data_IF_157016768200
#
_entry.id   IF_157016768200
#
_cell.length_a   1.000
_cell.length_b   1.000
_cell.length_c   1.000
_cell.angle_alpha   90.00
_cell.angle_beta   90.00
_cell.angle_gamma   90.00
#
_symmetry.space_group_name_H-M   'P 1'
#
loop_
_entity.id
_entity.type
_entity.pdbx_description
1 polymer ?
#
# COMPACT_ATOMS: atom_id res chain seq x y z
N UNK A 1 -4.27 -13.95 -19.55
CA UNK A 1 -4.36 -12.46 -19.31
C UNK A 1 -4.24 -11.63 -18.06
N UNK A 2 -3.60 -11.25 -17.27
CA UNK A 2 -4.00 -10.44 -15.82
C UNK A 2 -4.29 -9.30 -15.92
N UNK A 3 -4.97 -8.96 -14.51
CA UNK A 3 -5.41 -7.28 -14.83
C UNK A 3 -4.56 -6.67 -13.69
N UNK A 4 -4.04 -5.55 -14.14
CA UNK A 4 -3.37 -4.43 -13.34
C UNK A 4 -3.97 -3.38 -12.90
N UNK A 5 -3.92 -2.96 -11.53
CA UNK A 5 -4.79 -1.93 -10.84
C UNK A 5 -4.11 -0.96 -10.14
N UNK A 6 -4.58 0.37 -10.23
CA UNK A 6 -3.80 1.46 -10.05
C UNK A 6 -4.81 2.21 -9.47
N UNK A 7 -3.92 2.75 -7.81
CA UNK A 7 -4.71 4.18 -7.98
C UNK A 7 -3.59 5.23 -7.68
N UNK A 8 -3.64 6.56 -8.33
CA UNK A 8 -3.21 7.90 -8.65
C UNK A 8 -3.55 8.87 -8.05
N UNK A 9 -2.30 10.09 -7.61
CA UNK A 9 -2.80 11.13 -7.15
C UNK A 9 -4.01 11.16 -6.04
N UNK A 10 -3.84 10.12 -5.19
CA UNK A 10 -5.24 10.01 -4.20
C UNK A 10 -5.19 10.40 -2.39
N UNK A 11 -6.38 11.10 -2.19
CA UNK A 11 -6.18 11.39 -1.12
C UNK A 11 -7.51 11.26 -0.79
N UNK A 12 -6.90 10.86 0.62
CA UNK A 12 -8.08 9.99 1.62
C UNK A 12 -8.06 10.40 2.98
N UNK A 13 -9.39 11.39 3.05
CA UNK A 13 -9.04 12.13 4.48
C UNK A 13 -10.29 11.44 5.58
N UNK A 14 -11.21 10.57 5.11
CA UNK A 14 -11.81 9.78 5.52
C UNK A 14 -11.60 8.30 5.44
N UNK A 15 -11.63 7.28 6.46
CA UNK A 15 -11.58 5.56 6.64
C UNK A 15 -11.54 5.15 5.23
N UNK A 16 -10.45 4.22 4.44
CA UNK A 16 -10.18 4.06 2.86
C UNK A 16 -10.37 2.69 3.22
N UNK A 17 -10.59 1.85 2.41
CA UNK A 17 -10.52 0.48 2.22
C UNK A 17 -10.75 0.28 0.98
N UNK A 18 -9.20 -0.74 0.53
CA UNK A 18 -9.33 -1.38 -0.85
C UNK A 18 -9.59 -2.75 -0.73
N UNK A 19 -10.25 -3.35 -1.85
CA UNK A 19 -10.02 -4.89 -1.80
C UNK A 19 -9.87 -5.33 -3.45
N UNK A 20 -9.15 -5.91 -4.03
CA UNK A 20 -8.04 -6.34 -5.38
C UNK A 20 -8.11 -7.55 -5.37
N UNK A 21 -8.23 -8.16 -6.49
CA UNK A 21 -7.36 -9.34 -6.86
C UNK A 21 -7.04 -9.02 -8.53
N UNK A 22 -5.78 -9.14 -8.68
CA UNK A 22 -4.88 -8.59 -9.83
C UNK A 22 -3.31 -9.28 -9.91
N UNK A 23 -2.88 -9.24 -10.92
CA UNK A 23 -1.34 -9.78 -11.32
C UNK A 23 -0.97 -8.65 -10.68
N UNK A 24 -0.82 -7.04 -10.54
CA UNK A 24 -0.59 -6.19 -9.97
C UNK A 24 -1.10 -4.92 -9.00
N UNK A 25 -1.04 -4.43 -8.24
CA UNK A 25 -1.72 -3.37 -7.59
C UNK A 25 -0.64 -2.22 -6.85
N UNK A 26 -0.76 -1.49 -7.50
CA UNK A 26 0.05 0.00 -7.18
C UNK A 26 -0.68 1.58 -6.61
N UNK A 27 -0.28 1.60 -5.81
CA UNK A 27 -0.67 3.31 -4.98
C UNK A 27 0.41 4.02 -5.56
N UNK A 28 0.31 5.43 -6.26
CA UNK A 28 1.16 5.96 -6.45
C UNK A 28 0.52 7.30 -5.93
N UNK A 29 1.47 8.28 -5.64
CA UNK A 29 1.09 10.02 -4.92
C UNK A 29 -0.03 9.72 -3.98
N UNK A 30 -0.25 8.65 -3.10
CA UNK A 30 -1.34 8.27 -2.19
C UNK A 30 -1.26 9.60 -1.01
N UNK A 31 -2.00 10.07 -0.31
CA UNK A 31 -2.50 10.53 1.10
C UNK A 31 -3.50 10.62 1.47
N UNK A 32 -3.30 9.58 2.58
CA UNK A 32 -4.05 9.04 4.03
C UNK A 32 -4.30 9.41 5.21
N UNK A 33 -4.94 10.36 5.49
CA UNK A 33 -5.03 11.12 7.01
C UNK A 33 -6.09 10.10 7.41
N UNK A 34 -6.51 9.71 6.92
CA UNK A 34 -7.76 8.42 8.18
C UNK A 34 -7.26 7.19 7.89
N UNK A 35 -7.72 6.27 8.62
CA UNK A 35 -7.61 4.63 8.26
C UNK A 35 -7.57 3.93 7.23
N UNK A 36 -6.78 3.73 7.09
CA UNK A 36 -6.10 3.17 5.53
C UNK A 36 -6.01 1.44 5.59
N UNK A 37 -7.16 0.73 4.49
CA UNK A 37 -7.29 -0.81 4.94
C UNK A 37 -7.09 -1.50 3.27
N UNK A 38 -6.34 -2.35 2.92
CA UNK A 38 -5.43 -3.09 1.96
C UNK A 38 -6.24 -4.70 2.08
N UNK A 39 -6.77 -5.25 1.40
CA UNK A 39 -7.21 -6.27 1.35
C UNK A 39 -6.98 -7.29 -0.43
N UNK A 40 -5.86 -7.36 -0.32
CA UNK A 40 -5.48 -7.83 -2.07
C UNK A 40 -4.81 -9.39 -2.31
N UNK A 41 -5.63 -9.97 -3.26
CA UNK A 41 -4.56 -10.97 -3.67
C UNK A 41 -3.77 -10.44 -5.19
N UNK A 42 -2.31 -9.94 -5.40
CA UNK A 42 -1.49 -9.73 -6.13
C UNK A 42 -0.25 -10.68 -6.36
N UNK A 43 0.31 -10.94 -7.53
CA UNK A 43 2.05 -11.07 -7.63
C UNK A 43 2.29 -10.34 -6.87
N UNK A 44 2.23 -9.00 -7.55
CA UNK A 44 3.01 -7.59 -6.72
C UNK A 44 2.31 -6.61 -6.14
N UNK A 45 2.90 -6.03 -5.09
CA UNK A 45 1.95 -4.76 -4.28
C UNK A 45 3.04 -3.73 -4.03
N UNK A 46 3.09 -2.68 -4.54
CA UNK A 46 3.89 -1.52 -4.81
C UNK A 46 3.08 -0.21 -3.97
N UNK A 47 3.98 0.82 -3.17
CA UNK A 47 3.19 2.11 -3.00
C UNK A 47 4.45 2.57 -3.29
N UNK A 48 4.61 4.02 -4.17
CA UNK A 48 5.34 5.10 -4.48
C UNK A 48 4.69 6.07 -4.06
N UNK A 49 5.46 7.17 -3.42
CA UNK A 49 5.28 8.28 -2.72
C UNK A 49 3.98 8.61 -2.16
N UNK A 50 3.84 7.35 -1.19
CA UNK A 50 2.89 6.96 -0.01
C UNK A 50 2.99 7.72 1.61
N UNK A 51 2.22 8.94 1.87
CA UNK A 51 1.92 9.13 2.82
C UNK A 51 0.73 8.67 3.82
N UNK A 52 1.12 8.10 5.33
CA UNK A 52 0.23 7.27 5.62
C UNK A 52 0.21 8.04 7.71
N UNK A 53 -0.85 9.17 7.69
CA UNK A 53 -0.60 9.80 8.60
C UNK A 53 -1.58 9.17 10.19
N UNK A 54 -2.36 8.59 9.71
CA UNK A 54 -3.53 7.04 10.33
C UNK A 54 -2.59 6.01 10.24
N UNK A 55 -3.33 5.08 11.44
CA UNK A 55 -3.09 3.22 11.34
C UNK A 55 -3.24 3.25 9.71
N UNK A 56 -2.41 2.57 9.39
CA UNK A 56 -2.13 1.85 7.96
C UNK A 56 -2.19 0.50 8.18
N UNK A 57 -3.03 -0.60 7.32
CA UNK A 57 -3.04 -2.15 7.62
C UNK A 57 -3.23 -2.62 6.73
N UNK A 58 -1.71 -3.79 5.58
CA UNK A 58 -2.12 -4.31 4.68
C UNK A 58 -2.28 -5.82 4.77
N UNK A 59 -3.36 -6.58 4.54
CA UNK A 59 -3.66 -8.10 4.62
C UNK A 59 -3.12 -8.50 3.02
N UNK A 60 -2.27 -8.99 2.34
CA UNK A 60 -1.98 -9.39 1.15
C UNK A 60 -1.73 -10.72 0.79
N UNK A 61 -2.17 -11.50 0.04
CA UNK A 61 -1.87 -12.84 -0.58
C UNK A 61 -0.64 -12.25 -1.64
N UNK A 62 0.05 -12.01 -1.68
CA UNK A 62 0.90 -11.30 -2.50
C UNK A 62 2.92 -11.73 -2.57
N UNK A 63 3.52 -12.28 -3.60
CA UNK A 63 4.62 -12.38 -3.79
C UNK A 63 6.08 -11.22 -3.22
N UNK A 64 5.10 -10.03 -3.67
CA UNK A 64 6.11 -9.15 -3.44
C UNK A 64 5.74 -8.10 -3.02
N UNK A 65 5.97 -7.17 -1.93
CA UNK A 65 6.00 -6.04 -1.29
C UNK A 65 6.50 -5.10 -1.32
N UNK A 66 6.66 -3.77 -2.03
CA UNK A 66 7.45 -2.82 -2.14
C UNK A 66 7.01 -1.49 -1.94
N UNK A 67 7.97 -0.91 -1.04
CA UNK A 67 7.42 0.65 -0.44
C UNK A 67 8.81 1.67 -0.87
N UNK A 68 8.56 2.34 -1.61
CA UNK A 68 9.28 3.82 -2.95
C UNK A 68 8.86 5.20 -1.98
N UNK A 69 9.57 5.76 -1.31
CA UNK A 69 9.43 7.43 -0.69
C UNK A 69 8.11 7.14 0.02
N UNK A 70 7.65 6.07 0.91
CA UNK A 70 6.87 5.72 1.76
C UNK A 70 6.96 6.33 3.25
N UNK A 71 6.23 7.11 3.89
CA UNK A 71 6.37 8.04 5.07
C UNK A 71 4.72 7.44 5.93
N UNK A 72 5.00 6.64 7.12
CA UNK A 72 4.00 6.30 7.82
C UNK A 72 4.43 6.92 8.82
N UNK A 73 3.56 8.05 9.94
CA UNK A 73 3.39 8.78 11.02
C UNK A 73 2.52 8.19 12.51
N UNK A 74 2.47 6.49 11.65
CA UNK A 74 1.41 5.93 12.58
C UNK A 74 1.29 4.56 12.45
N UNK A 75 0.85 3.86 13.32
CA UNK A 75 1.32 2.19 13.08
C UNK A 75 1.10 1.93 11.77
N UNK A 76 2.34 1.10 11.39
CA UNK A 76 1.86 0.20 10.06
C UNK A 76 1.48 -1.48 10.65
N UNK A 77 0.70 -1.96 10.14
CA UNK A 77 0.69 -3.62 10.29
C UNK A 77 0.66 -4.10 8.90
N UNK A 78 0.95 -5.16 8.60
CA UNK A 78 1.61 -5.81 7.16
C UNK A 78 1.30 -7.66 7.34
N UNK A 79 0.53 -8.31 6.75
CA UNK A 79 0.91 -9.63 6.92
C UNK A 79 0.17 -10.43 5.34
N UNK A 80 1.63 -10.42 4.88
CA UNK A 80 2.08 -11.04 3.75
C UNK A 80 2.44 -12.15 3.37
N UNK A 81 2.67 -13.13 3.00
CA UNK A 81 3.04 -14.30 2.56
C UNK A 81 4.52 -14.66 2.04
N UNK A 82 4.95 -13.60 1.60
CA UNK A 82 6.61 -13.59 1.09
C UNK A 82 6.89 -11.63 1.05
N UNK A 83 7.84 -11.29 2.04
CA UNK A 83 7.73 -9.90 1.89
C UNK A 83 9.41 -9.23 1.78
N UNK A 84 9.98 -9.65 0.44
CA UNK A 84 10.97 -8.59 0.03
C UNK A 84 10.85 -6.88 0.14
N UNK A 85 10.74 -6.67 1.42
CA UNK A 85 10.78 -5.64 1.71
C UNK A 85 11.64 -4.76 1.46
N UNK A 86 11.52 -3.81 0.13
CA UNK A 86 12.15 -2.59 -0.17
C UNK A 86 11.81 -1.33 0.74
N UNK A 87 12.07 -0.99 1.82
CA UNK A 87 11.84 0.38 2.48
C UNK A 87 12.91 1.12 1.69
N UNK A 88 12.91 2.07 1.24
CA UNK A 88 13.49 3.06 1.00
C UNK A 88 12.73 4.64 1.83
N UNK A 89 12.83 4.24 3.37
CA UNK A 89 12.05 5.32 3.94
C UNK A 89 12.68 6.62 4.24
N UNK A 90 12.03 7.57 3.74
CA UNK A 90 12.86 8.91 4.20
C UNK A 90 12.44 9.06 5.81
N UNK A 91 14.02 8.99 6.73
CA UNK A 91 13.51 9.11 7.50
C UNK A 91 13.29 11.09 8.08
N UNK A 92 12.59 11.41 8.63
CA UNK A 92 12.32 12.85 8.90
C UNK A 92 12.60 13.05 10.40
#
# INVERSE_FOLDING_TARGET
>A
MGVNLGFQNASHFAKFTTRACSRQLGFQNASHFAKFTIRACSRQLGFQNASHFAKFTIRACSRQLGFQNAAHFAKFTTSALLVIVKLKSLKI
#
